data_IF_949154842911
#
_entry.id   IF_949154842911
#
_cell.length_a   1.000
_cell.length_b   1.000
_cell.length_c   1.000
_cell.angle_alpha   90.00
_cell.angle_beta   90.00
_cell.angle_gamma   90.00
#
_symmetry.space_group_name_H-M   'P 1'
#
loop_
_entity.id
_entity.type
_entity.pdbx_description
1 polymer ?
#
# COMPACT_ATOMS: atom_id res chain seq x y z
N UNK A 1 -0.88 -21.23 27.02
CA UNK A 1 -1.56 -21.42 25.31
C UNK A 1 -0.20 -22.11 24.74
N UNK A 2 -0.27 -23.13 23.77
CA UNK A 2 0.79 -23.45 23.29
C UNK A 2 1.36 -22.69 22.18
N UNK A 3 2.60 -23.04 21.60
CA UNK A 3 3.45 -22.21 20.65
C UNK A 3 2.33 -22.18 19.41
N UNK A 4 1.92 -23.34 18.78
CA UNK A 4 1.22 -23.16 17.85
C UNK A 4 -0.22 -22.58 17.69
N UNK A 5 -0.70 -22.45 19.19
CA UNK A 5 -1.88 -21.28 18.89
C UNK A 5 -1.27 -20.28 19.26
N UNK A 6 -0.79 -19.74 19.48
CA UNK A 6 0.15 -18.45 19.56
C UNK A 6 0.56 -18.26 17.85
N UNK A 7 1.02 -19.22 17.12
CA UNK A 7 0.87 -18.71 15.60
C UNK A 7 0.25 -18.75 14.85
N UNK A 8 -1.21 -19.66 15.32
CA UNK A 8 -2.67 -18.88 14.59
C UNK A 8 -3.32 -18.01 14.90
N UNK A 9 -2.67 -17.25 16.31
CA UNK A 9 -3.14 -16.44 16.83
C UNK A 9 -2.82 -14.91 16.13
N UNK A 10 -1.50 -14.93 15.92
CA UNK A 10 -0.27 -14.10 14.47
C UNK A 10 -1.02 -14.11 13.61
N UNK A 11 -0.99 -15.16 12.98
CA UNK A 11 -1.83 -15.29 11.38
C UNK A 11 -2.88 -15.14 11.05
N UNK A 12 -3.97 -15.16 12.27
CA UNK A 12 -5.66 -14.24 12.39
C UNK A 12 -5.29 -13.31 12.44
N UNK A 13 -4.53 -12.60 13.43
CA UNK A 13 -4.80 -11.26 13.35
C UNK A 13 -3.94 -10.53 12.16
N UNK A 14 -2.93 -11.01 11.08
CA UNK A 14 -2.08 -10.94 10.47
C UNK A 14 -3.61 -10.53 9.20
N UNK A 15 -4.56 -11.89 9.18
CA UNK A 15 -5.75 -12.21 8.17
C UNK A 15 -6.56 -10.41 8.18
N UNK A 16 -6.99 -10.43 9.64
CA UNK A 16 -7.66 -9.21 9.75
C UNK A 16 -7.16 -8.39 9.16
N UNK A 17 -5.58 -7.72 9.33
CA UNK A 17 -5.12 -6.49 9.01
C UNK A 17 -4.97 -6.66 7.71
N UNK A 18 -4.63 -7.20 6.74
CA UNK A 18 -4.95 -7.20 5.03
C UNK A 18 -6.40 -7.20 5.09
N UNK A 19 -7.17 -7.87 5.43
CA UNK A 19 -8.80 -7.18 5.49
C UNK A 19 -9.24 -5.84 5.27
N UNK A 20 -9.08 -5.34 6.32
CA UNK A 20 -9.19 -3.97 6.83
C UNK A 20 -8.01 -2.89 5.71
N UNK A 21 -6.64 -3.61 5.42
CA UNK A 21 -6.04 -2.47 4.33
C UNK A 21 -7.00 -2.77 3.04
N UNK A 22 -7.21 -3.94 2.80
CA UNK A 22 -8.33 -3.94 1.52
C UNK A 22 -9.37 -2.67 1.75
N UNK A 23 -10.45 -2.97 2.34
CA UNK A 23 -11.75 -1.91 2.75
C UNK A 23 -10.97 -0.59 2.82
N UNK A 24 -9.85 0.11 2.97
CA UNK A 24 -9.57 0.76 3.03
C UNK A 24 -8.82 1.36 1.59
N UNK A 25 -8.38 0.80 0.96
CA UNK A 25 -7.88 0.78 -0.37
C UNK A 25 -9.47 0.65 -1.12
N UNK A 26 -10.22 0.17 -0.89
CA UNK A 26 -11.93 -0.09 -1.47
C UNK A 26 -12.84 1.57 -1.27
N UNK A 27 -12.70 1.69 -0.23
CA UNK A 27 -13.34 3.05 0.43
C UNK A 27 -12.67 4.39 -0.26
N UNK A 28 -11.00 4.36 -0.46
CA UNK A 28 -10.35 5.54 -1.13
C UNK A 28 -10.35 5.81 -2.63
N UNK A 29 -10.48 4.07 -3.66
CA UNK A 29 -10.89 4.28 -4.82
C UNK A 29 -12.25 4.83 -5.11
N UNK A 30 -13.23 4.50 -4.20
CA UNK A 30 -14.61 5.02 -3.93
C UNK A 30 -14.49 6.57 -4.09
N UNK A 31 -13.71 6.96 -2.63
CA UNK A 31 -13.93 8.63 -2.54
C UNK A 31 -13.00 9.34 -3.95
N UNK A 32 -11.85 8.50 -4.21
CA UNK A 32 -11.10 9.28 -5.49
C UNK A 32 -12.00 9.25 -6.22
N UNK A 33 -13.00 8.58 -6.94
CA UNK A 33 -13.90 8.62 -7.80
C UNK A 33 -14.93 9.61 -8.03
N UNK A 34 -15.52 9.76 -6.67
CA UNK A 34 -16.31 10.90 -5.76
C UNK A 34 -15.94 12.57 -6.33
N UNK A 35 -14.12 12.14 -6.22
CA UNK A 35 -13.81 13.92 -5.76
C UNK A 35 -13.62 13.96 -7.18
N UNK A 36 -12.79 13.30 -8.48
CA UNK A 36 -13.49 13.50 -9.56
C UNK A 36 -14.32 13.78 -10.43
N UNK A 37 -15.53 13.20 -10.10
CA UNK A 37 -16.88 13.19 -10.49
C UNK A 37 -17.42 14.47 -10.19
N UNK A 38 -16.86 15.04 -9.19
CA UNK A 38 -17.48 16.73 -8.62
C UNK A 38 -16.50 17.67 -9.14
N UNK A 39 -15.23 17.14 -9.24
CA UNK A 39 -14.31 18.46 -10.11
C UNK A 39 -14.57 18.55 -11.70
N UNK A 40 -15.16 17.71 -11.94
CA UNK A 40 -15.51 17.48 -13.62
C UNK A 40 -17.07 17.89 -13.92
N UNK A 41 -17.99 18.12 -12.86
CA UNK A 41 -19.12 18.77 -12.88
C UNK A 41 -19.36 19.64 -12.26
N UNK A 42 -18.34 20.16 -11.14
CA UNK A 42 -18.76 21.79 -10.33
C UNK A 42 -17.74 22.55 -10.56
N UNK A 43 -16.31 22.43 -11.11
CA UNK A 43 -15.59 22.87 -11.15
C UNK A 43 -15.69 23.73 -12.49
N UNK A 44 -15.34 24.83 -12.32
CA UNK A 44 -15.56 25.87 -13.41
C UNK A 44 -14.64 26.67 -13.40
N UNK A 45 -13.74 27.02 -14.38
CA UNK A 45 -13.04 28.16 -14.33
C UNK A 45 -12.58 29.60 -13.95
N UNK A 46 -14.26 29.69 -13.27
CA UNK A 46 -14.35 30.93 -12.19
C UNK A 46 -14.50 30.22 -11.28
N UNK A 47 -14.22 29.40 -10.68
CA UNK A 47 -14.27 28.73 -9.75
C UNK A 47 -12.81 29.05 -8.69
N UNK A 48 -11.78 28.95 -9.44
CA UNK A 48 -10.28 29.53 -9.12
C UNK A 48 -10.18 31.01 -8.92
N UNK A 49 -9.50 31.94 -8.21
CA UNK A 49 -8.86 32.62 -8.43
C UNK A 49 -7.40 32.69 -9.35
N UNK A 50 -6.82 32.01 -9.97
CA UNK A 50 -5.90 32.04 -10.78
C UNK A 50 -5.74 30.45 -11.53
N UNK A 51 -5.14 30.59 -12.68
CA UNK A 51 -4.61 29.21 -13.66
C UNK A 51 -3.80 28.56 -12.17
N UNK A 52 -2.69 29.00 -11.70
CA UNK A 52 -1.53 28.24 -10.69
C UNK A 52 -2.82 27.09 -9.64
N UNK A 53 -3.79 27.73 -9.10
CA UNK A 53 -4.55 27.14 -7.67
C UNK A 53 -5.74 26.42 -8.84
N UNK A 54 -6.01 26.62 -10.53
CA UNK A 54 -6.53 25.37 -10.74
C UNK A 54 -5.75 23.90 -11.26
N UNK A 55 -4.79 23.99 -11.39
CA UNK A 55 -3.49 22.99 -11.20
C UNK A 55 -3.56 22.28 -10.13
N UNK A 56 -2.63 23.33 -9.13
CA UNK A 56 -2.65 22.73 -7.47
C UNK A 56 -3.64 22.31 -7.06
N UNK A 57 -4.55 22.55 -6.76
CA UNK A 57 -5.59 22.02 -5.26
C UNK A 57 -6.40 20.80 -6.12
N UNK A 58 -6.18 20.14 -7.48
CA UNK A 58 -6.45 18.88 -7.76
C UNK A 58 -5.29 18.13 -7.62
N UNK A 59 -4.31 18.81 -7.74
CA UNK A 59 -2.93 17.59 -7.92
C UNK A 59 -2.90 17.91 -6.05
N UNK A 60 -2.82 18.80 -5.05
CA UNK A 60 -2.35 18.65 -3.54
C UNK A 60 -3.42 17.10 -3.15
N UNK A 61 -4.88 17.01 -3.71
CA UNK A 61 -5.34 16.55 -3.29
C UNK A 61 -5.32 15.06 -3.78
N UNK A 62 -4.63 14.88 -4.76
CA UNK A 62 -3.65 13.63 -5.10
C UNK A 62 -2.57 13.37 -4.61
N UNK A 63 -1.58 14.23 -3.99
CA UNK A 63 -0.71 13.86 -3.51
C UNK A 63 -0.75 13.17 -1.97
N UNK A 64 -2.43 13.96 -1.07
CA UNK A 64 -2.53 13.40 0.06
C UNK A 64 -3.23 11.78 -0.36
N UNK A 65 -4.31 10.95 -1.58
CA UNK A 65 -4.07 10.19 -2.23
C UNK A 65 -2.32 9.06 -1.84
N UNK A 66 -1.84 9.65 -2.62
CA UNK A 66 -0.96 8.91 -2.74
C UNK A 66 0.16 8.70 -1.18
N UNK A 67 -0.05 9.56 -0.64
CA UNK A 67 0.57 9.71 1.18
C UNK A 67 -0.17 8.81 1.71
N UNK A 68 -1.39 8.55 1.30
CA UNK A 68 -2.45 7.16 2.00
C UNK A 68 -1.76 5.72 1.38
N UNK A 69 -1.54 5.75 0.42
CA UNK A 69 -1.13 4.39 -0.16
C UNK A 69 0.66 4.20 0.22
N UNK A 70 1.41 5.04 0.13
CA UNK A 70 2.20 4.93 0.86
C UNK A 70 2.74 4.50 2.00
N UNK A 71 2.17 4.88 3.17
CA UNK A 71 1.56 4.74 4.36
C UNK A 71 1.07 3.06 4.24
N UNK A 72 0.14 2.59 3.64
CA UNK A 72 -0.08 1.40 3.96
C UNK A 72 1.00 0.21 3.37
N UNK A 73 1.81 0.92 2.08
CA UNK A 73 3.05 0.46 1.66
C UNK A 73 3.88 -0.05 2.80
N UNK A 74 4.06 1.19 3.29
CA UNK A 74 4.89 0.66 4.87
C UNK A 74 4.24 -0.64 5.62
N UNK A 75 3.30 -0.13 6.41
CA UNK A 75 2.14 -0.74 6.59
C UNK A 75 2.44 -2.68 6.77
N UNK A 76 2.58 -3.00 5.07
CA UNK A 76 2.52 -3.84 4.50
C UNK A 76 4.10 -4.47 4.45
N UNK A 77 4.79 -3.74 4.16
CA UNK A 77 6.12 -4.20 4.32
C UNK A 77 6.44 -4.14 5.98
N UNK A 78 6.39 -3.44 6.71
CA UNK A 78 6.38 -4.02 8.17
C UNK A 78 6.07 -5.50 8.91
N UNK A 79 4.86 -5.45 8.46
CA UNK A 79 3.21 -6.74 8.47
C UNK A 79 4.54 -7.87 7.74
N UNK A 80 4.83 -7.86 7.06
CA UNK A 80 5.36 -9.45 6.48
C UNK A 80 6.79 -9.50 6.83
N UNK A 81 7.41 -8.50 7.31
CA UNK A 81 9.13 -8.47 7.93
C UNK A 81 8.78 -9.03 9.33
N UNK A 82 7.53 -8.54 10.34
CA UNK A 82 7.59 -9.09 11.57
C UNK A 82 7.30 -10.60 11.36
N UNK A 83 6.13 -10.83 10.43
CA UNK A 83 6.03 -12.69 10.14
C UNK A 83 7.15 -13.69 9.89
N UNK A 84 7.82 -12.98 9.03
CA UNK A 84 9.05 -13.76 8.88
C UNK A 84 9.76 -13.74 9.78
N UNK A 85 10.48 -12.63 10.68
CA UNK A 85 10.67 -13.15 11.70
C UNK A 85 10.15 -13.54 12.99
N UNK A 86 8.88 -14.23 12.76
CA UNK A 86 8.00 -14.70 13.81
C UNK A 86 8.01 -16.55 13.19
N UNK A 87 7.68 -16.54 12.36
CA UNK A 87 7.10 -17.67 11.93
C UNK A 87 8.53 -18.71 11.93
N UNK A 88 8.49 -19.91 12.14
CA UNK A 88 9.51 -20.67 12.14
C UNK A 88 10.04 -20.86 10.24
N UNK A 89 11.45 -20.73 10.14
CA UNK A 89 12.06 -20.81 8.71
C UNK A 89 11.25 -22.30 8.45
N UNK A 90 11.04 -22.89 6.99
CA UNK A 90 10.81 -23.78 6.44
C UNK A 90 12.03 -24.29 6.83
N UNK A 91 11.90 -25.80 7.23
CA UNK A 91 12.75 -26.94 7.66
C UNK A 91 12.93 -27.55 6.12
N UNK A 92 14.93 -27.03 5.45
CA UNK A 92 15.70 -27.67 3.97
C UNK A 92 15.12 -28.93 4.64
N UNK A 93 14.53 -30.20 4.73
CA UNK A 93 14.34 -31.13 4.02
C UNK A 93 13.32 -31.61 3.34
N UNK A 94 13.78 -31.95 2.18
CA UNK A 94 12.95 -32.91 1.10
C UNK A 94 13.16 -31.74 -0.40
N UNK A 95 14.00 -32.23 -1.31
CA UNK A 95 13.95 -31.43 -2.72
C UNK A 95 12.89 -31.25 -3.39
N UNK A 96 12.57 -30.16 -3.54
CA UNK A 96 11.38 -30.07 -4.54
C UNK A 96 11.32 -28.22 -4.99
N UNK A 97 11.91 -27.99 -6.10
CA UNK A 97 12.19 -27.32 -7.07
C UNK A 97 11.00 -26.30 -6.54
N UNK A 98 11.57 -24.76 -6.28
CA UNK A 98 10.40 -24.07 -7.21
C UNK A 98 10.24 -22.54 -6.45
N UNK A 99 11.08 -21.47 -5.93
CA UNK A 99 10.80 -20.36 -6.98
C UNK A 99 9.82 -19.68 -6.43
N UNK A 100 9.38 -19.43 -4.81
CA UNK A 100 8.35 -18.88 -4.84
C UNK A 100 9.29 -17.51 -3.77
N UNK A 101 10.29 -17.59 -3.78
CA UNK A 101 10.60 -16.86 -2.50
C UNK A 101 11.46 -15.83 -3.61
N UNK A 102 12.21 -16.02 -4.42
CA UNK A 102 12.78 -15.36 -5.19
C UNK A 102 11.73 -13.94 -6.09
N UNK A 103 10.22 -14.61 -6.31
CA UNK A 103 8.89 -14.01 -7.25
C UNK A 103 8.30 -13.19 -5.82
N UNK A 104 8.40 -13.54 -4.74
CA UNK A 104 7.68 -12.28 -3.92
C UNK A 104 8.02 -11.26 -3.74
N UNK A 105 9.77 -10.93 -3.56
CA UNK A 105 10.74 -10.26 -3.21
C UNK A 105 11.02 -9.33 -4.58
N UNK A 106 10.85 -10.05 -5.53
CA UNK A 106 11.25 -8.74 -7.07
C UNK A 106 9.61 -8.10 -7.20
N UNK A 107 8.25 -8.36 -6.67
CA UNK A 107 7.29 -7.79 -6.92
C UNK A 107 6.72 -6.51 -6.43
N UNK A 108 7.78 -6.59 -4.82
CA UNK A 108 7.73 -5.44 -3.95
C UNK A 108 8.85 -4.65 -3.53
N UNK A 109 10.36 -5.31 -3.78
CA UNK A 109 11.69 -4.34 -4.14
C UNK A 109 11.77 -3.64 -5.20
N UNK A 110 10.76 -3.16 -5.95
CA UNK A 110 11.32 -2.07 -6.68
C UNK A 110 11.98 -1.26 -6.55
N UNK A 111 13.47 -1.12 -6.57
CA UNK A 111 14.22 0.00 -5.95
C UNK A 111 13.77 0.61 -6.64
N UNK A 112 13.23 1.91 -6.01
CA UNK A 112 13.12 3.32 -6.50
C UNK A 112 14.17 4.53 -6.35
N UNK A 113 15.37 3.90 -6.86
CA UNK A 113 16.12 5.32 -6.77
C UNK A 113 15.59 6.32 -7.57
N UNK A 114 15.11 7.59 -6.60
CA UNK A 114 14.77 8.70 -7.48
C UNK A 114 16.14 8.97 -7.78
N UNK A 115 16.78 8.82 -8.70
CA UNK A 115 18.19 10.07 -9.10
C UNK A 115 17.69 11.15 -8.75
N UNK A 116 18.46 12.12 -8.19
CA UNK A 116 18.12 13.40 -7.84
C UNK A 116 19.01 14.02 -8.47
N UNK A 117 18.21 14.33 -10.06
CA UNK A 117 18.64 15.27 -10.83
C UNK A 117 18.51 16.94 -10.17
N UNK A 118 19.59 16.76 -9.71
CA UNK A 118 20.16 18.47 -9.33
C UNK A 118 21.29 18.68 -10.30
N UNK A 119 21.09 19.20 -11.21
CA UNK A 119 21.84 20.44 -12.13
C UNK A 119 20.93 21.19 -13.00
#
# INVERSE_FOLDING_TARGET
MSREQAYLNILDAAAKIQWNVAMILEAKAVESEKVRNWILNHVLDSSFEDHEKQLSDPLDVHDQLVEVIEGLTKLQNGLCSNLKTVLPPEDEDGGGDGGLDGSFSGMFGGDFDLEDSSK
#
